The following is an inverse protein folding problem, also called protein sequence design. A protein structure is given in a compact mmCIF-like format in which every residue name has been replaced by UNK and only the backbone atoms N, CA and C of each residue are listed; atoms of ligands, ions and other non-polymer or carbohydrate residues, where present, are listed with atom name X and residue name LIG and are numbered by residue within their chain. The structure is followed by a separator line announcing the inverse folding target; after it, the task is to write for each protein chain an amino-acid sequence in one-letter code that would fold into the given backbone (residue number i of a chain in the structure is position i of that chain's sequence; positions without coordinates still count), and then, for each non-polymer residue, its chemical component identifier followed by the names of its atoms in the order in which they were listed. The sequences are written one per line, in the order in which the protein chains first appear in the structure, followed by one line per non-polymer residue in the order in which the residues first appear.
data_IF_632053697048
#
_entry.id   IF_632053697048
#
_cell.length_a   1.000
_cell.length_b   1.000
_cell.length_c   1.000
_cell.angle_alpha   90.00
_cell.angle_beta   90.00
_cell.angle_gamma   90.00
#
_symmetry.space_group_name_H-M   'P 1'
#
loop_
_entity.id
_entity.type
_entity.pdbx_description
1 polymer ?
#
# COMPACT_ATOMS: atom_id res chain seq x y z
N UNK A 1 2.25 0.57 -5.46
CA UNK A 1 0.92 0.54 -4.83
C UNK A 1 0.57 1.19 -5.24
N UNK A 2 1.67 2.62 -4.52
CA UNK A 2 1.26 4.05 -4.84
C UNK A 2 -0.14 4.41 -6.10
N UNK A 3 0.71 4.13 -7.48
CA UNK A 3 0.10 4.60 -8.53
C UNK A 3 -1.19 4.06 -8.62
N UNK A 4 -1.60 3.08 -8.14
CA UNK A 4 -2.62 2.01 -8.69
C UNK A 4 -3.48 2.73 -7.74
N UNK A 5 -3.27 2.81 -6.40
CA UNK A 5 -4.06 2.97 -5.26
C UNK A 5 -4.46 4.18 -5.68
N UNK A 6 -3.76 5.48 -6.00
CA UNK A 6 -4.28 6.92 -5.86
C UNK A 6 -5.00 6.59 -7.06
N UNK A 7 -4.93 5.94 -8.14
CA UNK A 7 -5.29 6.36 -9.79
C UNK A 7 -6.78 5.24 -9.31
N UNK A 8 -7.62 4.34 -8.96
CA UNK A 8 -8.32 3.87 -7.77
C UNK A 8 -9.46 4.82 -7.20
N UNK A 9 -8.63 5.37 -6.00
CA UNK A 9 -9.24 6.08 -5.23
C UNK A 9 -9.50 7.78 -5.09
N UNK A 10 -8.46 7.99 -5.96
CA UNK A 10 -8.76 9.62 -5.90
C UNK A 10 -7.75 10.31 -4.70
N UNK A 11 -7.42 9.30 -3.88
CA UNK A 11 -6.91 9.69 -2.55
C UNK A 11 -5.52 10.12 -2.98
N UNK A 12 -4.45 11.21 -2.41
CA UNK A 12 -3.22 11.41 -2.49
C UNK A 12 -2.21 10.81 -1.51
N UNK A 13 -1.29 10.45 -2.30
CA UNK A 13 -0.39 9.64 -1.36
C UNK A 13 0.22 10.62 0.21
N UNK A 14 0.52 10.11 1.31
CA UNK A 14 0.70 11.14 2.64
C UNK A 14 1.80 10.20 2.70
N UNK A 15 3.25 11.04 2.67
CA UNK A 15 4.55 10.56 2.88
C UNK A 15 4.66 10.33 4.48
N UNK A 16 3.92 11.55 5.26
CA UNK A 16 4.25 12.45 6.34
C UNK A 16 3.44 11.24 7.28
N UNK A 17 2.69 10.74 7.28
CA UNK A 17 1.61 9.93 8.21
C UNK A 17 2.35 8.51 8.41
N UNK A 18 3.54 7.85 7.58
CA UNK A 18 4.18 6.50 7.88
C UNK A 18 4.77 6.80 9.21
N UNK A 19 4.09 6.38 10.23
CA UNK A 19 4.94 6.48 11.66
C UNK A 19 5.49 5.29 12.13
N UNK A 20 6.78 5.88 13.05
CA UNK A 20 7.63 4.13 13.44
C UNK A 20 6.82 3.08 13.81
N UNK A 21 5.73 3.51 14.41
CA UNK A 21 4.55 2.20 15.54
C UNK A 21 4.19 0.86 13.79
N UNK A 22 4.51 2.11 12.85
CA UNK A 22 3.75 1.18 11.46
C UNK A 22 4.80 0.52 11.37
N UNK A 23 6.02 0.49 11.37
CA UNK A 23 7.18 0.07 11.07
C UNK A 23 7.99 -1.25 11.85
N UNK A 24 7.71 -0.98 13.43
CA UNK A 24 8.55 -1.28 14.58
C UNK A 24 6.51 -2.06 15.00
N UNK A 25 5.82 -2.41 14.37
CA UNK A 25 4.82 -3.34 15.06
C UNK A 25 4.74 -4.35 15.24
N UNK A 26 4.36 -5.15 16.20
CA UNK A 26 4.66 -6.21 16.74
C UNK A 26 4.42 -7.21 15.91
N UNK A 27 3.46 -7.01 14.96
CA UNK A 27 3.02 -8.51 13.97
C UNK A 27 4.71 -8.85 13.28
N UNK A 28 5.27 -8.18 12.83
CA UNK A 28 6.21 -7.97 12.07
C UNK A 28 7.14 -9.14 12.41
N UNK A 29 7.53 -9.54 14.01
CA UNK A 29 7.99 -10.33 14.93
C UNK A 29 7.44 -11.69 14.86
N UNK A 30 6.18 -11.69 14.13
CA UNK A 30 5.34 -13.00 14.09
C UNK A 30 5.41 -13.55 13.16
N UNK A 31 5.65 -12.77 12.32
CA UNK A 31 5.36 -13.50 10.41
C UNK A 31 7.06 -14.14 9.91
N UNK A 32 6.90 -14.65 9.06
CA UNK A 32 8.91 -15.18 8.69
C UNK A 32 8.90 -14.10 8.12
N UNK A 33 10.57 -14.01 8.33
CA UNK A 33 11.44 -12.46 7.95
C UNK A 33 11.29 -12.67 6.38
N UNK A 34 11.35 -13.59 5.90
CA UNK A 34 11.42 -13.86 4.48
C UNK A 34 9.71 -13.92 4.02
N UNK A 35 8.87 -13.61 4.27
CA UNK A 35 7.66 -13.19 4.37
C UNK A 35 7.15 -11.58 3.63
N UNK A 36 6.97 -11.24 3.05
CA UNK A 36 6.69 -9.51 2.89
C UNK A 36 5.54 -9.34 3.24
N UNK A 37 5.39 -8.02 4.25
CA UNK A 37 4.74 -7.96 5.46
C UNK A 37 4.44 -6.16 5.36
N UNK A 38 3.00 -6.16 5.19
CA UNK A 38 2.73 -4.47 5.15
C UNK A 38 1.72 -4.15 6.26
N UNK A 39 1.77 -2.73 6.96
CA UNK A 39 0.45 -2.30 7.33
C UNK A 39 -0.06 -1.73 6.22
N UNK A 40 -1.85 -1.38 6.12
CA UNK A 40 -2.02 -0.46 5.09
C UNK A 40 -3.15 0.14 5.24
N UNK A 41 -3.05 1.35 5.97
CA UNK A 41 -3.84 2.46 5.98
C UNK A 41 -4.53 3.30 4.92
N UNK A 42 -6.24 2.88 4.54
CA UNK A 42 -6.55 2.94 3.57
C UNK A 42 -7.56 4.68 3.23
N UNK A 43 -7.19 5.20 4.20
CA UNK A 43 -7.62 6.94 4.40
C UNK A 43 -7.71 6.84 5.66
N UNK A 44 -8.05 8.24 5.87
CA UNK A 44 -8.70 9.20 6.90
C UNK A 44 -10.23 9.09 7.79
N UNK A 45 -10.70 8.42 8.00
CA UNK A 45 -12.58 8.25 8.75
C UNK A 45 -12.57 9.68 9.25
N UNK A 46 -12.07 10.88 8.98
CA UNK A 46 -12.25 12.32 9.30
C UNK A 46 -12.37 12.31 7.56
N UNK A 47 -11.75 12.32 6.84
CA UNK A 47 -11.79 12.72 5.36
C UNK A 47 -12.44 11.89 4.27
N UNK A 48 -11.94 11.06 4.59
CA UNK A 48 -12.37 9.84 3.30
C UNK A 48 -13.55 8.93 3.66
N UNK A 49 -14.53 9.13 4.51
CA UNK A 49 -15.10 8.30 5.10
C UNK A 49 -16.28 7.53 3.84
N UNK A 50 -16.87 8.91 3.41
CA UNK A 50 -17.75 8.09 2.18
C UNK A 50 -17.29 6.98 1.17
N UNK A 51 -15.75 7.83 0.39
CA UNK A 51 -15.17 6.21 0.11
C UNK A 51 -14.97 5.26 0.76
N UNK A 52 -14.44 5.39 1.91
CA UNK A 52 -14.10 3.99 2.53
C UNK A 52 -15.38 3.68 2.82
N UNK A 53 -17.32 3.96 3.29
CA UNK A 53 -17.70 3.41 3.22
C UNK A 53 -18.88 3.09 2.00
N UNK A 54 -19.11 3.84 0.87
CA UNK A 54 -19.77 3.44 -0.35
C UNK A 54 -18.72 3.52 -1.44
N UNK A 55 -17.61 3.42 -1.35
CA UNK A 55 -16.82 2.93 -2.69
C UNK A 55 -15.74 2.19 -1.95
N UNK A 56 -16.00 1.51 -1.46
CA UNK A 56 -14.77 -0.27 -1.05
C UNK A 56 -14.57 -0.77 -1.79
N UNK A 57 -15.23 -0.70 -3.21
CA UNK A 57 -14.98 -1.25 -4.18
C UNK A 57 -13.62 -0.91 -5.01
N UNK A 58 -13.78 0.16 -5.25
CA UNK A 58 -13.01 1.42 -5.75
C UNK A 58 -11.16 1.22 -4.89
N UNK A 59 -11.35 1.35 -3.33
CA UNK A 59 -10.51 1.02 -2.42
C UNK A 59 -9.90 -0.54 -2.66
N UNK A 60 -10.73 -1.41 -2.61
CA UNK A 60 -10.33 -3.05 -2.95
C UNK A 60 -9.39 -3.03 -4.43
N UNK A 61 -10.16 -2.33 -5.49
CA UNK A 61 -9.54 -2.81 -6.81
C UNK A 61 -7.88 -1.96 -6.93
N UNK A 62 -7.82 -0.52 -6.39
CA UNK A 62 -6.70 -0.30 -5.83
C UNK A 62 -5.46 -1.58 -5.21
N UNK A 63 -5.75 -1.69 -4.13
CA UNK A 63 -5.19 -2.54 -3.32
C UNK A 63 -4.85 -4.03 -4.17
N UNK A 64 -5.53 -4.41 -4.94
CA UNK A 64 -5.46 -5.95 -5.87
C UNK A 64 -4.53 -5.09 -6.76
N UNK A 65 -5.09 -4.22 -7.46
CA UNK A 65 -4.05 -3.82 -8.67
C UNK A 65 -2.17 -3.73 -8.20
N UNK A 66 -2.57 -3.00 -6.56
CA UNK A 66 -1.08 -2.74 -6.25
C UNK A 66 -0.41 -4.04 -5.74
N UNK A 67 -1.10 -4.69 -5.25
CA UNK A 67 -0.59 -6.62 -5.15
C UNK A 67 0.05 -6.89 -6.28
N UNK A 68 -1.09 -6.67 -7.34
CA UNK A 68 -0.86 -7.22 -8.76
C UNK A 68 1.06 -7.02 -9.67
N UNK A 69 1.03 -5.57 -9.16
CA UNK A 69 2.11 -4.63 -9.38
C UNK A 69 3.14 -5.23 -8.72
N UNK A 70 3.09 -5.56 -7.37
CA UNK A 70 4.40 -5.93 -6.55
C UNK A 70 4.59 -7.62 -7.10
N UNK A 71 3.74 -8.45 -7.46
CA UNK A 71 3.62 -9.67 -7.80
C UNK A 71 4.67 -9.80 -8.93
N UNK A 72 4.31 -8.89 -9.76
CA UNK A 72 5.06 -8.41 -11.52
C UNK A 72 6.27 -8.64 -11.30
N UNK A 73 6.85 -8.11 -9.94
CA UNK A 73 8.57 -7.39 -10.30
C UNK A 73 8.78 -6.66 -10.72
N UNK A 74 9.80 -5.60 -10.62
CA UNK A 74 10.24 -4.26 -12.22
C UNK A 74 10.25 -4.81 -13.24
N UNK A 75 10.43 -4.07 -14.20
CA UNK A 75 9.80 -4.38 -15.46
C UNK A 75 11.35 -5.23 -15.85
N UNK A 76 11.76 -6.27 -16.78
CA UNK A 76 12.69 -6.81 -17.31
C UNK A 76 13.84 -5.66 -17.64
N UNK A 77 14.24 -4.81 -17.69
CA UNK A 77 14.97 -4.13 -18.35
C UNK A 77 15.40 -2.87 -16.85
N UNK A 78 14.93 -3.19 -15.68
CA UNK A 78 15.87 -2.61 -14.95
C UNK A 78 16.92 -3.77 -14.75
N UNK A 79 17.86 -3.12 -14.76
CA UNK A 79 19.24 -3.77 -14.20
C UNK A 79 19.35 -2.98 -12.85
N UNK A 80 19.79 -4.07 -12.08
CA UNK A 80 20.28 -2.87 -10.67
C UNK A 80 21.04 -2.13 -10.82
N UNK A 81 20.46 -0.88 -10.25
CA UNK A 81 21.55 0.48 -9.98
C UNK A 81 22.77 -0.34 -8.69
N UNK A 82 23.42 -1.07 -8.78
CA UNK A 82 24.83 -1.10 -8.48
C UNK A 82 24.55 -0.23 -6.74
N UNK A 83 25.33 -0.06 -6.23
CA UNK A 83 25.09 0.56 -5.11
C UNK A 83 26.60 1.35 -4.87
#
# INVERSE_FOLDING_TARGET
MDQKYVAATGLAYHPDTITHDMTDYHVFRKIDPLTPALILEMGFLGGDRALLTAGADRVAQGVADGIGCFLAGPPADETPINP
#
